data_IF_116510602128
#
_entry.id   IF_116510602128
#
_cell.length_a   1.000
_cell.length_b   1.000
_cell.length_c   1.000
_cell.angle_alpha   90.00
_cell.angle_beta   90.00
_cell.angle_gamma   90.00
#
_symmetry.space_group_name_H-M   'P 1'
#
loop_
_entity.id
_entity.type
_entity.pdbx_description
1 polymer ?
#
# COMPACT_ATOMS: atom_id res chain seq x y z
N UNK A 1 9.15 -25.12 -21.19
CA UNK A 1 8.14 -24.33 -20.96
C UNK A 1 6.68 -24.50 -20.18
N UNK A 2 6.29 -23.42 -19.96
CA UNK A 2 5.23 -23.75 -18.71
C UNK A 2 3.54 -22.80 -19.24
N UNK A 3 3.49 -24.09 -20.34
CA UNK A 3 2.39 -23.37 -21.29
C UNK A 3 1.13 -23.26 -20.44
N UNK A 4 0.29 -22.28 -19.79
CA UNK A 4 -0.91 -22.22 -20.05
C UNK A 4 -1.94 -22.36 -20.63
N UNK A 5 -2.56 -23.70 -19.58
CA UNK A 5 -3.92 -24.58 -20.23
C UNK A 5 -5.41 -24.77 -19.74
N UNK A 6 -5.06 -23.76 -18.38
CA UNK A 6 -6.19 -23.31 -18.10
C UNK A 6 -6.72 -22.12 -16.95
N UNK A 7 -7.39 -21.27 -17.27
CA UNK A 7 -7.53 -20.02 -16.24
C UNK A 7 -9.17 -19.89 -15.51
N UNK A 8 -8.97 -19.81 -14.56
CA UNK A 8 -10.51 -19.64 -14.30
C UNK A 8 -10.68 -18.06 -12.92
N UNK A 9 -11.45 -17.70 -13.02
CA UNK A 9 -12.08 -16.31 -12.67
C UNK A 9 -13.07 -16.58 -11.75
N UNK A 10 -13.17 -15.85 -10.75
CA UNK A 10 -14.11 -15.82 -9.82
C UNK A 10 -14.39 -15.05 -8.56
N UNK A 11 -15.92 -14.62 -8.39
CA UNK A 11 -16.12 -13.73 -7.18
C UNK A 11 -15.96 -14.10 -5.95
N UNK A 12 -14.94 -13.70 -4.74
CA UNK A 12 -14.76 -14.18 -3.89
C UNK A 12 -15.35 -12.87 -3.10
N UNK A 13 -15.37 -12.88 -1.30
CA UNK A 13 -15.61 -11.57 -0.42
C UNK A 13 -13.94 -10.91 -0.02
N UNK A 14 -14.19 -9.74 0.03
CA UNK A 14 -12.47 -8.63 0.77
C UNK A 14 -12.96 -8.99 2.06
N UNK A 15 -12.35 -8.13 2.88
CA UNK A 15 -12.28 -8.05 4.40
C UNK A 15 -13.11 -7.12 4.61
N UNK A 16 -14.01 -6.53 4.20
CA UNK A 16 -14.71 -5.58 4.04
C UNK A 16 -16.23 -6.25 3.77
N UNK A 17 -16.11 -7.43 3.29
CA UNK A 17 -17.28 -8.11 2.67
C UNK A 17 -18.04 -7.76 1.64
N UNK A 18 -17.19 -7.11 0.66
CA UNK A 18 -17.67 -6.62 -0.50
C UNK A 18 -16.86 -7.53 -1.76
N UNK A 19 -17.81 -8.04 -2.15
CA UNK A 19 -16.86 -8.67 -3.64
C UNK A 19 -15.53 -7.78 -4.27
N UNK A 20 -14.98 -8.90 -4.46
CA UNK A 20 -13.59 -9.00 -4.92
C UNK A 20 -13.27 -9.92 -6.59
N UNK A 21 -12.11 -10.20 -7.14
CA UNK A 21 -11.88 -11.03 -7.82
C UNK A 21 -10.91 -11.78 -7.46
N UNK A 22 -10.70 -13.07 -7.77
CA UNK A 22 -9.86 -13.98 -7.61
C UNK A 22 -9.29 -15.23 -8.77
N UNK A 23 -8.44 -15.29 -9.21
CA UNK A 23 -8.14 -16.23 -10.06
C UNK A 23 -7.10 -17.65 -10.03
N UNK A 24 -7.75 -18.51 -10.46
CA UNK A 24 -6.33 -19.87 -10.76
C UNK A 24 -5.99 -19.91 -12.42
N UNK A 25 -4.71 -20.45 -11.92
CA UNK A 25 -3.80 -20.25 -13.48
C UNK A 25 -3.48 -22.20 -12.99
N UNK A 26 -3.69 -22.78 -14.18
CA UNK A 26 -3.39 -24.22 -14.14
C UNK A 26 -2.15 -24.19 -15.27
N UNK A 27 -0.95 -24.66 -15.37
CA UNK A 27 -0.07 -24.98 -16.09
C UNK A 27 0.34 -26.24 -16.95
N UNK A 28 0.42 -26.47 -17.70
CA UNK A 28 0.70 -27.79 -18.94
C UNK A 28 1.06 -28.53 -18.05
N UNK A 29 2.57 -28.71 -16.98
CA UNK A 29 2.91 -29.27 -15.66
C UNK A 29 1.82 -30.11 -14.89
N UNK A 30 0.96 -29.36 -14.92
CA UNK A 30 -0.05 -29.45 -13.58
C UNK A 30 0.28 -28.51 -12.49
N UNK A 31 1.14 -27.62 -12.24
CA UNK A 31 0.93 -26.86 -11.10
C UNK A 31 0.08 -25.93 -11.48
N UNK A 32 -1.12 -25.28 -10.52
CA UNK A 32 -2.03 -24.31 -10.25
C UNK A 32 -1.75 -23.64 -8.97
N UNK A 33 -1.57 -22.25 -9.42
CA UNK A 33 -1.83 -21.29 -8.71
C UNK A 33 -2.68 -20.50 -8.76
N UNK A 34 -2.91 -19.53 -7.60
CA UNK A 34 -3.67 -19.15 -6.94
C UNK A 34 -3.54 -17.09 -6.66
N UNK A 35 -4.40 -16.29 -7.25
CA UNK A 35 -4.43 -14.75 -6.58
C UNK A 35 -5.68 -14.20 -6.19
N UNK A 36 -5.92 -12.86 -5.81
CA UNK A 36 -7.14 -12.49 -5.10
C UNK A 36 -6.38 -10.82 -5.12
N UNK A 37 -7.00 -9.96 -5.66
CA UNK A 37 -6.90 -9.05 -5.75
C UNK A 37 -7.61 -7.77 -4.82
N UNK A 38 -6.73 -7.00 -4.28
CA UNK A 38 -7.71 -6.05 -3.34
C UNK A 38 -8.24 -4.41 -4.23
N UNK A 39 -8.95 -3.91 -3.12
CA UNK A 39 -10.01 -2.90 -3.38
C UNK A 39 -10.02 -1.80 -2.83
N UNK A 40 -9.95 -0.62 -3.23
CA UNK A 40 -9.70 0.64 -2.50
C UNK A 40 -10.81 0.83 -1.94
N UNK A 41 -10.93 1.75 -0.59
CA UNK A 41 -12.56 2.62 -0.19
C UNK A 41 -12.22 4.21 -0.68
N UNK A 42 -11.42 4.57 -0.52
CA UNK A 42 -10.70 5.97 -0.80
C UNK A 42 -9.90 5.49 -2.74
N UNK A 43 -10.68 6.50 -3.31
CA UNK A 43 -9.85 6.19 -4.79
C UNK A 43 -9.06 7.74 -5.40
N UNK A 44 -8.12 7.46 -5.58
CA UNK A 44 -7.25 8.57 -6.95
C UNK A 44 -8.08 8.87 -8.00
N UNK A 45 -8.52 9.90 -8.22
CA UNK A 45 -9.29 9.86 -9.31
C UNK A 45 -8.85 9.34 -10.84
N UNK A 46 -7.13 8.98 -10.76
CA UNK A 46 -6.37 8.90 -11.99
C UNK A 46 -5.61 7.19 -12.02
N UNK A 47 -6.88 6.37 -10.98
CA UNK A 47 -6.27 5.51 -11.13
C UNK A 47 -7.12 4.46 -11.98
N UNK A 48 -6.42 3.25 -12.50
CA UNK A 48 -6.99 1.82 -13.25
C UNK A 48 -8.30 1.65 -12.83
N UNK A 49 -9.36 1.64 -13.90
CA UNK A 49 -11.04 1.26 -13.25
C UNK A 49 -11.04 -0.26 -12.97
N UNK A 50 -11.43 -0.45 -11.38
CA UNK A 50 -11.86 -1.46 -11.08
C UNK A 50 -13.05 -1.57 -11.69
N UNK A 51 -13.57 -3.12 -12.41
CA UNK A 51 -14.79 -2.75 -12.86
C UNK A 51 -15.54 -3.65 -12.17
N UNK A 52 -17.00 -2.89 -11.77
CA UNK A 52 -18.36 -3.29 -11.29
C UNK A 52 -19.19 -3.72 -11.83
N UNK A 53 -20.04 -4.46 -11.35
CA UNK A 53 -21.58 -4.42 -12.25
C UNK A 53 -22.05 -3.48 -12.29
N UNK A 54 -22.08 -3.01 -11.42
CA UNK A 54 -23.35 -1.52 -10.99
C UNK A 54 -24.94 -1.69 -11.14
N UNK A 55 -25.34 -3.14 -10.62
CA UNK A 55 -26.42 -3.90 -10.40
C UNK A 55 -26.41 -3.56 -9.26
N UNK A 56 -27.64 -2.57 -8.70
CA UNK A 56 -28.30 -2.29 -7.57
C UNK A 56 -29.05 -3.90 -6.66
N UNK A 57 -29.21 -4.29 -7.00
CA UNK A 57 -30.12 -5.67 -6.62
C UNK A 57 -28.80 -6.75 -6.21
N UNK A 58 -27.97 -6.97 -7.12
CA UNK A 58 -26.95 -7.68 -6.34
C UNK A 58 -25.53 -6.74 -5.69
N UNK A 59 -25.20 -6.93 -4.47
CA UNK A 59 -23.67 -6.54 -3.79
C UNK A 59 -24.69 -5.32 -3.60
N UNK A 60 -25.23 -4.65 -3.86
CA UNK A 60 -25.41 -3.02 -3.79
C UNK A 60 -24.90 -2.32 -4.47
N UNK A 61 -24.56 -3.00 -6.16
CA UNK A 61 -23.82 -2.73 -7.20
C UNK A 61 -22.50 -2.88 -7.40
N UNK A 62 -22.17 -3.63 -6.31
CA UNK A 62 -20.51 -3.59 -5.92
C UNK A 62 -20.02 -5.24 -6.24
N UNK A 63 -21.07 -6.22 -7.23
CA UNK A 63 -20.68 -7.16 -8.01
C UNK A 63 -19.25 -7.20 -8.70
N UNK A 64 -18.52 -8.14 -9.15
CA UNK A 64 -17.50 -8.11 -10.04
C UNK A 64 -17.68 -9.33 -11.32
N UNK A 65 -18.78 -9.73 -11.62
CA UNK A 65 -19.29 -10.71 -12.40
C UNK A 65 -18.70 -10.53 -13.89
N UNK A 66 -18.47 -9.12 -14.46
CA UNK A 66 -18.12 -9.21 -15.42
C UNK A 66 -16.63 -8.83 -16.13
N UNK A 67 -15.94 -8.61 -14.93
CA UNK A 67 -14.70 -9.16 -14.46
C UNK A 67 -14.33 -10.25 -14.59
N UNK A 68 -14.94 -10.98 -13.88
CA UNK A 68 -14.92 -12.81 -13.62
C UNK A 68 -15.39 -13.01 -14.88
N UNK A 69 -16.17 -12.71 -15.74
CA UNK A 69 -16.88 -12.86 -16.93
C UNK A 69 -15.41 -12.47 -18.15
N UNK A 70 -14.47 -11.44 -18.10
CA UNK A 70 -13.41 -10.88 -18.84
C UNK A 70 -12.22 -12.05 -18.95
N UNK A 71 -12.28 -12.46 -16.97
CA UNK A 71 -10.98 -13.40 -17.33
C UNK A 71 -11.46 -14.59 -18.02
N UNK A 72 -13.01 -15.19 -17.85
CA UNK A 72 -12.98 -16.76 -18.16
C UNK A 72 -13.67 -16.38 -19.45
N UNK A 73 -13.32 -15.42 -20.17
CA UNK A 73 -13.42 -15.37 -21.95
C UNK A 73 -11.96 -15.04 -22.61
N UNK A 74 -12.53 -13.54 -22.76
CA UNK A 74 -11.50 -12.84 -23.44
C UNK A 74 -9.85 -12.92 -22.88
N UNK A 75 -9.74 -13.03 -21.74
CA UNK A 75 -8.28 -12.42 -21.41
C UNK A 75 -7.89 -14.45 -21.23
N UNK A 76 -8.84 -15.17 -20.95
CA UNK A 76 -8.24 -16.99 -20.84
C UNK A 76 -7.93 -17.10 -22.64
N UNK A 77 -8.98 -16.78 -23.69
CA UNK A 77 -8.58 -16.78 -25.14
C UNK A 77 -7.11 -16.60 -25.43
N UNK A 78 -6.61 -14.96 -25.05
CA UNK A 78 -5.55 -14.46 -25.50
C UNK A 78 -4.13 -15.23 -24.69
N UNK A 79 -4.51 -15.57 -23.73
CA UNK A 79 -3.24 -16.16 -22.76
C UNK A 79 -3.04 -17.23 -22.74
N UNK A 80 -3.78 -18.40 -23.43
CA UNK A 80 -3.96 -19.65 -23.61
C UNK A 80 -2.67 -19.91 -24.62
N UNK A 81 -2.02 -21.18 -24.05
CA UNK A 81 -0.80 -21.57 -24.52
C UNK A 81 0.33 -20.49 -24.28
N UNK A 82 0.39 -19.21 -23.56
CA UNK A 82 1.58 -18.88 -23.34
C UNK A 82 2.54 -19.30 -22.48
N UNK A 83 4.03 -19.00 -22.31
CA UNK A 83 4.99 -19.38 -21.63
C UNK A 83 4.07 -18.78 -19.93
N UNK A 84 4.09 -19.25 -18.96
CA UNK A 84 4.31 -18.38 -17.72
C UNK A 84 5.19 -17.51 -17.45
N UNK A 85 6.19 -18.24 -17.55
CA UNK A 85 7.77 -17.41 -17.40
C UNK A 85 8.01 -15.99 -18.17
N UNK A 86 6.87 -15.91 -19.20
CA UNK A 86 7.30 -14.19 -20.12
C UNK A 86 6.35 -13.09 -19.13
N UNK A 87 6.36 -13.18 -18.38
CA UNK A 87 5.42 -12.19 -17.48
C UNK A 87 5.37 -11.15 -18.28
N UNK A 88 6.25 -10.34 -18.61
CA UNK A 88 6.13 -8.98 -19.69
C UNK A 88 5.33 -9.21 -20.86
N UNK A 89 5.27 -10.54 -21.31
CA UNK A 89 4.78 -10.66 -22.90
C UNK A 89 3.75 -11.12 -22.31
N UNK A 90 2.86 -11.42 -20.95
CA UNK A 90 1.56 -11.81 -20.83
C UNK A 90 0.61 -10.83 -20.56
N UNK A 91 1.65 -9.81 -19.80
CA UNK A 91 0.92 -8.76 -19.36
C UNK A 91 0.57 -7.46 -20.02
N UNK A 92 1.65 -7.30 -21.19
CA UNK A 92 1.55 -6.76 -22.27
C UNK A 92 0.72 -7.03 -23.40
N UNK A 93 0.32 -8.49 -23.23
CA UNK A 93 -0.50 -9.00 -24.35
C UNK A 93 -2.61 -8.53 -23.54
N UNK A 94 -2.45 -8.46 -22.20
CA UNK A 94 -3.30 -8.55 -21.79
C UNK A 94 -4.11 -6.68 -21.95
N UNK A 95 -2.18 -6.09 -21.66
CA UNK A 95 -2.66 -4.75 -21.75
C UNK A 95 -3.29 -4.23 -23.27
N UNK A 96 -2.52 -4.76 -24.55
CA UNK A 96 -3.01 -4.65 -25.73
C UNK A 96 -4.20 -5.03 -26.05
N UNK A 97 -4.87 -6.18 -25.50
CA UNK A 97 -6.33 -6.73 -25.53
C UNK A 97 -7.26 -5.48 -24.82
N UNK A 98 -6.92 -5.36 -23.75
CA UNK A 98 -7.61 -4.05 -23.17
C UNK A 98 -8.02 -2.64 -23.88
N UNK A 99 -6.72 -2.79 -24.78
CA UNK A 99 -6.66 -1.70 -25.34
C UNK A 99 -7.12 0.02 -24.92
N UNK A 100 -7.14 0.31 -23.79
CA UNK A 100 -7.66 1.53 -23.26
C UNK A 100 -6.31 1.45 -22.15
N UNK A 101 -6.09 3.55 -21.77
CA UNK A 101 -4.59 3.72 -20.93
C UNK A 101 -5.16 3.37 -19.56
N UNK A 102 -6.30 3.20 -19.06
CA UNK A 102 -6.46 2.91 -17.62
C UNK A 102 -7.54 1.58 -17.39
N UNK A 103 -7.49 0.70 -18.19
CA UNK A 103 -8.11 -0.80 -17.75
C UNK A 103 -9.08 -0.36 -18.17
N UNK A 104 -10.20 0.23 -18.78
CA UNK A 104 -11.43 0.38 -18.74
C UNK A 104 -12.38 -0.53 -19.39
N UNK A 105 -11.51 -1.13 -20.31
CA UNK A 105 -12.80 -2.17 -20.95
C UNK A 105 -12.87 -3.44 -20.24
N UNK A 106 -11.65 -4.00 -19.96
CA UNK A 106 -11.51 -5.21 -18.98
C UNK A 106 -11.36 -5.17 -17.45
N UNK A 107 -11.18 -4.31 -16.98
CA UNK A 107 -11.25 -3.90 -15.26
C UNK A 107 -9.86 -4.33 -14.72
N UNK A 108 -8.92 -3.34 -13.84
CA UNK A 108 -7.48 -3.68 -13.66
C UNK A 108 -7.60 -4.66 -12.88
N UNK A 109 -9.40 -5.20 -11.68
CA UNK A 109 -9.06 -6.54 -10.76
C UNK A 109 -8.89 -7.46 -11.77
N UNK A 110 -9.39 -7.45 -12.99
CA UNK A 110 -9.57 -8.44 -13.96
C UNK A 110 -7.90 -9.31 -14.48
N UNK A 111 -7.74 -7.71 -14.79
CA UNK A 111 -6.01 -8.22 -15.44
C UNK A 111 -5.18 -8.60 -14.03
N UNK A 112 -5.08 -7.92 -13.49
CA UNK A 112 -4.14 -7.95 -11.93
C UNK A 112 -4.68 -9.27 -11.39
N UNK A 113 -5.73 -9.88 -10.78
CA UNK A 113 -5.81 -11.40 -10.97
C UNK A 113 -5.10 -12.45 -11.86
N UNK A 114 -5.07 -12.20 -13.29
CA UNK A 114 -4.45 -13.23 -13.63
C UNK A 114 -3.07 -13.24 -13.75
N UNK A 115 -2.21 -11.89 -14.34
CA UNK A 115 -1.38 -11.20 -13.70
C UNK A 115 -0.66 -11.86 -12.68
N UNK A 116 -0.75 -11.72 -11.47
CA UNK A 116 -0.53 -12.28 -10.13
C UNK A 116 -0.76 -13.88 -9.87
N UNK A 117 -2.03 -14.20 -10.65
CA UNK A 117 -2.08 -15.74 -10.54
C UNK A 117 -1.03 -16.14 -11.78
N UNK A 118 -0.46 -15.77 -12.79
CA UNK A 118 0.43 -16.39 -13.79
C UNK A 118 1.74 -16.41 -12.85
N UNK A 119 2.27 -14.99 -12.49
CA UNK A 119 3.70 -15.16 -11.61
C UNK A 119 3.71 -15.87 -10.34
N UNK A 120 2.41 -16.59 -9.60
CA UNK A 120 2.97 -17.30 -8.74
C UNK A 120 2.97 -18.63 -9.32
N UNK A 121 2.30 -19.33 -9.90
CA UNK A 121 2.25 -20.41 -11.14
C UNK A 121 3.43 -20.98 -11.78
N UNK A 122 4.37 -19.33 -12.50
CA UNK A 122 5.63 -19.25 -12.87
C UNK A 122 6.74 -19.63 -11.85
N UNK A 123 6.59 -19.00 -10.68
CA UNK A 123 7.29 -19.26 -9.67
C UNK A 123 7.68 -20.72 -8.89
N UNK A 124 6.08 -21.32 -8.72
CA UNK A 124 6.11 -22.77 -8.25
C UNK A 124 6.72 -23.90 -9.37
N UNK A 125 6.22 -23.58 -10.85
CA UNK A 125 7.07 -24.21 -11.65
C UNK A 125 8.27 -24.11 -11.76
N UNK A 126 8.84 -22.80 -11.68
CA UNK A 126 10.70 -23.07 -11.13
C UNK A 126 11.30 -23.58 -10.21
N UNK A 127 10.49 -23.72 -8.88
CA UNK A 127 10.76 -24.14 -8.18
C UNK A 127 11.18 -23.05 -6.63
N UNK A 128 10.94 -21.99 -7.25
CA UNK A 128 10.78 -20.63 -6.30
C UNK A 128 10.08 -20.24 -5.46
N UNK A 129 10.64 -19.43 -4.00
CA UNK A 129 9.62 -18.52 -3.92
C UNK A 129 9.08 -17.67 -3.97
N UNK A 130 7.93 -16.85 -4.29
CA UNK A 130 7.85 -15.36 -5.04
C UNK A 130 8.80 -14.61 -5.13
N UNK A 131 9.09 -14.06 -3.55
CA UNK A 131 10.07 -13.04 -4.24
C UNK A 131 11.56 -13.22 -4.14
N UNK A 132 11.98 -14.62 -4.20
CA UNK A 132 13.08 -14.88 -5.10
C UNK A 132 12.41 -14.91 -6.67
N UNK A 133 11.20 -15.16 -7.03
CA UNK A 133 11.33 -15.46 -8.78
C UNK A 133 11.22 -13.39 -9.05
N UNK A 134 10.91 -12.56 -7.96
CA UNK A 134 10.73 -11.60 -8.57
C UNK A 134 11.96 -10.98 -8.78
N UNK A 135 13.33 -11.11 -7.76
CA UNK A 135 14.06 -10.61 -7.08
C UNK A 135 15.43 -10.88 -7.81
N UNK A 136 15.39 -12.61 -8.07
CA UNK A 136 16.52 -13.22 -8.32
C UNK A 136 16.99 -13.44 -7.10
N UNK A 137 18.61 -13.54 -6.87
CA UNK A 137 19.61 -13.72 -5.97
C UNK A 137 20.06 -12.25 -5.18
N UNK A 138 19.24 -11.38 -5.53
CA UNK A 138 19.70 -10.11 -4.90
C UNK A 138 18.44 -9.51 -4.63
N UNK A 139 17.47 -10.57 -3.86
CA UNK A 139 16.20 -10.39 -3.28
C UNK A 139 16.49 -10.88 -1.45
N UNK A 140 16.91 -9.88 -0.41
CA UNK A 140 17.45 -10.41 0.90
C UNK A 140 17.07 -9.21 1.71
N UNK A 141 16.77 -8.00 1.18
CA UNK A 141 16.13 -6.57 1.93
C UNK A 141 14.54 -6.79 2.68
N UNK A 142 14.77 -7.13 3.74
CA UNK A 142 13.37 -7.00 4.61
C UNK A 142 12.24 -5.62 4.52
N UNK A 143 11.33 -4.86 4.09
CA UNK A 143 11.01 -4.01 4.38
C UNK A 143 10.54 -3.27 5.94
N UNK A 144 10.84 -2.13 5.99
CA UNK A 144 10.60 -1.46 7.20
C UNK A 144 8.97 -1.25 7.43
N UNK A 145 8.27 -2.03 7.79
CA UNK A 145 6.69 -1.99 8.16
C UNK A 145 6.17 -0.20 8.73
N UNK A 146 5.65 0.15 7.96
CA UNK A 146 4.90 1.77 8.27
C UNK A 146 3.04 1.30 8.98
N UNK A 147 3.17 0.87 10.08
CA UNK A 147 2.10 0.41 10.99
C UNK A 147 1.14 0.74 11.39
N UNK A 148 -0.04 0.91 10.36
CA UNK A 148 -1.06 2.09 10.85
C UNK A 148 -1.76 1.57 12.51
N UNK A 149 -1.35 2.28 13.50
CA UNK A 149 -2.46 2.01 14.64
C UNK A 149 -3.66 2.64 15.45
N UNK A 150 -3.48 4.16 14.73
CA UNK A 150 -5.02 5.03 14.76
C UNK A 150 -5.12 5.46 13.29
N UNK A 151 -6.70 4.84 13.24
CA UNK A 151 -7.44 5.20 12.33
C UNK A 151 -7.92 6.75 12.63
N UNK A 152 -8.21 7.42 11.15
CA UNK A 152 -8.94 8.78 11.22
C UNK A 152 -9.96 8.76 9.93
N UNK A 153 -9.78 10.23 9.39
CA UNK A 153 -10.91 10.28 8.07
C UNK A 153 -11.73 9.58 7.47
N UNK A 154 -11.76 8.86 6.43
CA UNK A 154 -12.60 7.99 5.98
C UNK A 154 -12.05 6.94 6.46
N UNK A 155 -11.12 6.64 7.00
CA UNK A 155 -11.10 5.07 7.81
C UNK A 155 -11.77 4.66 8.99
N UNK A 156 -12.43 6.09 9.83
CA UNK A 156 -12.75 5.71 11.02
C UNK A 156 -14.05 6.67 11.70
N UNK A 157 -15.10 6.46 11.82
CA UNK A 157 -15.74 7.81 12.39
C UNK A 157 -16.13 8.25 13.73
N UNK A 158 -14.72 8.98 13.22
CA UNK A 158 -14.36 9.84 14.41
C UNK A 158 -14.00 11.40 13.93
N UNK A 159 -13.27 12.04 14.93
CA UNK A 159 -13.07 13.65 14.90
C UNK A 159 -11.95 13.97 14.70
N UNK A 160 -10.66 12.81 13.94
CA UNK A 160 -9.70 12.98 13.13
C UNK A 160 -9.95 13.28 11.71
N UNK A 161 -9.40 14.44 11.32
CA UNK A 161 -9.10 14.68 9.64
C UNK A 161 -8.05 13.74 9.06
N UNK A 162 -6.80 13.67 9.61
CA UNK A 162 -5.93 12.84 8.99
C UNK A 162 -6.24 11.59 9.35
N UNK A 163 -5.81 10.48 8.07
CA UNK A 163 -6.48 9.27 8.15
C UNK A 163 -5.66 8.24 8.55
N UNK A 164 -4.37 8.04 8.97
CA UNK A 164 -3.64 7.43 9.47
C UNK A 164 -2.31 7.86 10.48
N UNK A 165 -2.58 7.27 11.21
CA UNK A 165 -1.34 7.53 11.89
C UNK A 165 -0.40 6.69 12.36
N UNK A 166 0.77 6.12 11.87
CA UNK A 166 1.69 5.40 12.01
C UNK A 166 2.94 5.23 12.67
N UNK A 167 3.57 4.07 12.96
CA UNK A 167 4.64 3.78 13.70
C UNK A 167 5.35 2.88 12.48
N UNK A 168 6.93 3.70 12.47
CA UNK A 168 8.06 2.25 11.81
C UNK A 168 9.19 2.61 12.73
N UNK A 169 9.00 0.71 13.32
CA UNK A 169 10.31 0.17 13.92
C UNK A 169 11.70 0.48 13.00
N UNK A 170 12.45 1.44 13.45
CA UNK A 170 13.64 1.90 12.47
C UNK A 170 14.95 0.92 13.45
N UNK A 171 15.02 0.98 14.51
CA UNK A 171 15.96 0.80 15.65
C UNK A 171 16.22 -0.63 16.01
N UNK A 172 15.82 -1.71 15.04
CA UNK A 172 15.65 -3.11 15.03
C UNK A 172 16.77 -3.88 14.20
N UNK A 173 17.22 -5.12 14.48
CA UNK A 173 18.29 -5.30 13.87
C UNK A 173 17.49 -6.36 13.00
N UNK A 174 16.37 -7.02 13.02
CA UNK A 174 15.59 -7.41 11.88
C UNK A 174 14.10 -7.30 12.01
N UNK A 175 13.57 -7.86 10.94
CA UNK A 175 12.38 -7.41 10.94
C UNK A 175 11.06 -8.29 11.97
N UNK A 176 11.80 -9.69 12.45
CA UNK A 176 10.78 -10.41 13.23
C UNK A 176 11.13 -9.24 14.50
N UNK A 177 11.90 -8.56 15.13
CA UNK A 177 12.19 -7.66 16.13
C UNK A 177 11.26 -6.42 15.95
N UNK A 178 11.39 -5.76 14.77
CA UNK A 178 10.26 -4.67 14.24
C UNK A 178 8.75 -5.14 14.57
N UNK A 179 8.66 -5.82 13.73
CA UNK A 179 7.04 -6.39 14.20
C UNK A 179 6.51 -6.90 15.24
N UNK A 180 7.93 -7.40 16.32
CA UNK A 180 7.33 -7.04 18.07
C UNK A 180 7.18 -6.61 18.27
N UNK A 181 8.22 -5.41 18.22
CA UNK A 181 7.95 -3.95 19.11
C UNK A 181 6.84 -3.54 18.54
N UNK A 182 5.81 -3.13 16.93
CA UNK A 182 5.15 -3.34 16.89
C UNK A 182 4.10 -3.73 17.72
N UNK A 183 4.23 -4.80 17.61
CA UNK A 183 2.67 -5.75 18.32
C UNK A 183 2.25 -4.95 20.01
N UNK A 184 4.07 -4.68 20.68
CA UNK A 184 3.81 -4.26 22.03
C UNK A 184 3.74 -2.88 21.83
N UNK A 185 3.78 -1.97 21.26
CA UNK A 185 2.98 -0.83 21.06
C UNK A 185 1.90 -0.88 20.58
N UNK A 186 1.29 -1.45 19.65
CA UNK A 186 -0.27 -1.75 19.60
C UNK A 186 -1.13 -2.12 21.58
N UNK A 187 -0.49 -2.66 21.77
CA UNK A 187 -0.90 -3.26 22.80
C UNK A 187 -0.39 -2.53 24.03
N UNK A 188 0.19 -1.08 24.08
CA UNK A 188 0.54 -0.51 24.99
C UNK A 188 -0.77 0.45 24.59
N UNK A 189 -0.81 0.92 23.56
CA UNK A 189 -1.64 2.22 23.39
C UNK A 189 -3.48 1.81 23.49
N UNK A 190 -3.44 0.20 23.20
CA UNK A 190 -4.98 -0.42 23.85
C UNK A 190 -5.30 -0.42 25.08
N UNK A 191 -4.03 -0.56 25.56
CA UNK A 191 -4.23 -0.49 27.34
C UNK A 191 -4.30 1.20 27.57
N UNK A 192 -4.03 2.23 27.21
CA UNK A 192 -3.75 3.41 27.47
C UNK A 192 -5.15 4.05 26.78
N UNK A 193 -5.65 4.12 25.96
CA UNK A 193 -6.99 4.11 25.39
C UNK A 193 -8.28 3.22 26.22
N UNK A 194 -8.12 2.30 26.67
CA UNK A 194 -9.03 1.51 27.78
C UNK A 194 -8.74 2.43 28.94
N UNK A 195 -7.70 2.69 29.69
CA UNK A 195 -7.49 3.31 30.78
C UNK A 195 -8.15 5.02 30.93
N UNK A 196 -8.30 5.31 29.47
CA UNK A 196 -9.04 6.81 29.63
C UNK A 196 -10.16 7.01 29.21
N UNK A 197 -11.20 5.48 29.39
CA UNK A 197 -12.35 4.87 28.97
C UNK A 197 -12.60 5.28 27.36
N UNK A 198 -11.79 5.35 26.42
CA UNK A 198 -11.88 5.68 24.62
C UNK A 198 -11.99 4.02 24.27
N UNK A 199 -12.70 4.54 22.89
CA UNK A 199 -13.13 2.79 22.46
C UNK A 199 -11.69 2.48 21.72
N UNK A 200 -11.73 0.75 22.07
CA UNK A 200 -10.86 0.00 21.65
C UNK A 200 -11.16 -0.87 20.42
N UNK A 201 -12.33 -0.53 19.58
CA UNK A 201 -12.51 -0.94 18.44
C UNK A 201 -11.60 -0.65 17.45
N UNK A 202 -11.23 -1.26 16.42
CA UNK A 202 -10.65 -0.88 15.20
C UNK A 202 -11.24 -0.81 13.85
N UNK A 203 -10.55 -0.40 13.09
CA UNK A 203 -11.34 0.16 11.89
C UNK A 203 -10.67 -0.84 10.68
N UNK A 204 -10.75 -0.32 9.33
CA UNK A 204 -10.59 -1.57 8.04
C UNK A 204 -9.48 -1.92 7.94
N UNK A 205 -8.49 -1.07 8.78
CA UNK A 205 -6.80 -1.59 8.47
C UNK A 205 -6.37 -2.01 9.93
N UNK A 206 -7.34 -2.22 10.42
CA UNK A 206 -6.73 -2.85 11.90
C UNK A 206 -5.92 -1.86 13.27
N UNK A 207 -6.43 -1.11 12.67
CA UNK A 207 -5.92 0.57 13.98
C UNK A 207 -6.74 0.61 14.89
N UNK A 208 -6.75 1.17 15.70
CA UNK A 208 -8.15 1.97 16.94
C UNK A 208 -8.28 3.28 16.10
N UNK A 209 -9.86 3.64 16.35
CA UNK A 209 -10.73 4.51 16.17
C UNK A 209 -11.19 5.28 17.06
N UNK A 210 -10.46 5.78 18.23
CA UNK A 210 -10.90 6.85 19.09
C UNK A 210 -11.21 8.01 18.75
N UNK A 211 -11.98 8.90 19.39
CA UNK A 211 -12.07 10.26 19.43
C UNK A 211 -11.14 10.57 20.03
N UNK A 212 -10.43 11.48 19.24
CA UNK A 212 -9.23 12.49 20.08
C UNK A 212 -9.83 14.21 19.68
N UNK A 213 -9.18 14.90 20.41
CA UNK A 213 -9.52 16.38 20.34
C UNK A 213 -8.82 16.84 19.19
N UNK A 214 -7.61 16.51 18.96
CA UNK A 214 -6.61 16.94 17.93
C UNK A 214 -5.87 15.86 17.16
N UNK A 215 -5.40 16.38 16.26
CA UNK A 215 -4.03 15.21 15.92
C UNK A 215 -3.14 15.32 16.05
N UNK A 216 -2.60 16.39 16.94
CA UNK A 216 -1.47 16.45 18.37
C UNK A 216 -2.03 15.40 19.83
N UNK A 217 -3.22 15.26 19.97
CA UNK A 217 -3.77 14.85 21.39
C UNK A 217 -3.37 13.21 20.66
N UNK A 218 -3.85 12.62 19.79
CA UNK A 218 -3.69 11.66 18.99
C UNK A 218 -1.75 11.39 18.77
N UNK A 219 -1.40 12.24 18.28
CA UNK A 219 0.59 11.77 18.46
C UNK A 219 0.95 11.95 19.76
N UNK A 220 0.75 12.21 20.82
CA UNK A 220 0.95 12.44 22.31
C UNK A 220 0.93 11.32 22.91
N UNK A 221 -0.48 10.58 22.36
CA UNK A 221 -1.04 9.69 22.95
C UNK A 221 0.10 7.83 22.35
N UNK A 222 0.65 8.46 21.09
CA UNK A 222 1.23 7.46 20.71
C UNK A 222 2.76 7.47 20.90
N UNK A 223 3.30 8.70 20.97
CA UNK A 223 4.41 8.86 21.74
C UNK A 223 4.32 7.83 23.26
N UNK A 224 3.45 8.33 24.22
CA UNK A 224 3.31 7.51 25.52
C UNK A 224 3.41 5.65 25.46
N UNK A 225 2.36 5.91 24.10
CA UNK A 225 2.49 3.92 23.97
C UNK A 225 3.99 3.43 23.28
N UNK A 226 4.57 4.22 22.85
CA UNK A 226 5.68 3.23 22.41
C UNK A 226 6.94 3.68 23.80
N UNK A 227 6.96 4.71 24.77
CA UNK A 227 7.63 5.20 25.75
C UNK A 227 7.21 3.89 26.99
N UNK A 228 5.79 3.16 26.93
CA UNK A 228 5.24 2.39 27.79
C UNK A 228 5.88 1.02 27.30
N UNK A 229 5.83 0.41 26.58
CA UNK A 229 6.42 -0.29 25.64
C UNK A 229 7.68 -0.61 25.90
N UNK A 230 8.80 0.23 26.21
CA UNK A 230 9.80 0.27 25.95
C UNK A 230 10.63 0.66 25.54
N UNK A 231 10.17 1.16 24.29
CA UNK A 231 10.84 2.18 23.20
C UNK A 231 11.48 3.69 23.37
N UNK A 232 11.94 3.98 22.47
CA UNK A 232 12.32 5.55 22.43
C UNK A 232 11.95 5.69 21.11
N UNK A 233 10.74 6.96 21.06
CA UNK A 233 10.55 7.38 19.94
C UNK A 233 11.21 8.31 19.74
N UNK A 234 11.60 8.26 17.93
CA UNK A 234 12.90 9.00 17.53
C UNK A 234 14.10 8.46 17.23
N UNK A 235 14.04 7.29 18.06
CA UNK A 235 15.41 6.79 17.59
C UNK A 235 14.55 5.02 17.02
N UNK A 236 14.47 4.35 18.23
CA UNK A 236 13.79 2.96 17.84
C UNK A 236 12.28 2.95 16.85
N UNK A 237 11.75 4.11 17.13
CA UNK A 237 10.43 3.98 16.68
C UNK A 237 10.27 5.64 15.69
N UNK A 238 10.36 5.97 14.40
CA UNK A 238 9.46 6.82 14.15
C UNK A 238 8.53 6.88 13.19
N UNK A 239 7.38 8.29 13.13
CA UNK A 239 6.16 8.74 12.68
C UNK A 239 6.19 8.59 11.60
N UNK A 240 5.01 8.17 10.57
CA UNK A 240 4.46 8.11 9.74
C UNK A 240 3.27 8.87 9.62
N UNK A 241 2.39 9.70 8.43
CA UNK A 241 1.28 10.23 8.79
C UNK A 241 0.53 9.46 6.74
N UNK A 242 -0.17 9.46 6.61
CA UNK A 242 -1.36 9.61 5.41
C UNK A 242 -2.21 10.60 5.77
N UNK A 243 -2.08 11.51 4.71
CA UNK A 243 -2.98 13.08 5.28
C UNK A 243 -4.67 12.33 4.49
N UNK A 244 -4.32 11.79 3.38
CA UNK A 244 -5.22 11.52 2.16
C UNK A 244 -5.79 13.09 2.07
N UNK A 245 -5.37 14.05 2.18
CA UNK A 245 -5.92 15.05 1.97
C UNK A 245 -6.89 16.17 1.31
N UNK A 246 -6.79 14.82 -0.15
CA UNK A 246 -8.23 15.37 -0.89
C UNK A 246 -9.49 14.78 -0.36
N UNK A 247 -9.42 14.27 0.77
CA UNK A 247 -10.62 13.80 1.51
C UNK A 247 -11.17 15.24 2.09
N UNK A 248 -10.35 16.22 2.17
CA UNK A 248 -10.93 17.74 3.37
C UNK A 248 -10.55 18.67 2.05
N UNK A 249 -10.15 18.61 1.08
CA UNK A 249 -9.88 19.57 0.09
C UNK A 249 -11.16 20.06 -0.74
N UNK A 250 -11.95 21.22 -0.37
CA UNK A 250 -12.97 21.96 -0.91
C UNK A 250 -12.17 23.42 -0.91
N UNK A 251 -12.80 23.94 -2.17
CA UNK A 251 -12.88 25.81 -2.60
C UNK A 251 -11.50 26.47 -2.81
N UNK A 252 -10.49 24.65 -2.81
CA UNK A 252 -9.18 25.49 -2.79
C UNK A 252 -8.40 25.73 -1.24
N UNK A 253 -9.28 24.93 -0.33
CA UNK A 253 -8.60 25.14 1.07
C UNK A 253 -9.33 23.71 1.89
N UNK A 254 -7.99 23.37 2.68
CA UNK A 254 -8.11 22.50 3.35
C UNK A 254 -8.73 22.61 4.39
N UNK A 255 -9.45 21.78 4.54
CA UNK A 255 -10.82 21.73 5.72
C UNK A 255 -10.63 20.70 6.60
N UNK A 256 -9.79 20.89 7.78
CA UNK A 256 -9.44 20.61 9.13
C UNK A 256 -11.11 20.38 9.92
N UNK A 257 -11.95 19.88 9.68
CA UNK A 257 -13.28 19.75 10.15
C UNK A 257 -12.91 19.52 12.15
N UNK A 258 -12.33 18.96 12.85
CA UNK A 258 -11.79 18.33 13.86
C UNK A 258 -11.04 19.01 14.26
N UNK A 259 -10.27 20.07 13.97
CA UNK A 259 -9.62 21.17 14.69
C UNK A 259 -10.23 22.54 14.51
N UNK A 260 -11.10 22.45 13.16
CA UNK A 260 -12.14 24.04 13.17
C UNK A 260 -11.55 24.75 12.43
N UNK A 261 -9.88 24.34 11.68
CA UNK A 261 -9.55 24.89 10.62
C UNK A 261 -9.69 25.03 9.21
N UNK A 262 -9.80 25.99 8.41
CA UNK A 262 -9.21 26.04 6.62
C UNK A 262 -8.55 26.93 6.79
N UNK A 263 -7.34 26.02 6.10
CA UNK A 263 -6.16 26.46 5.84
C UNK A 263 -5.68 26.90 3.77
N UNK A 264 -5.23 27.48 3.71
CA UNK A 264 -4.67 27.54 2.21
C UNK A 264 -3.40 26.28 2.19
N UNK A 265 -3.27 26.12 0.59
CA UNK A 265 -1.89 25.04 0.66
C UNK A 265 -0.62 25.13 1.52
N UNK A 266 -0.51 26.48 1.27
CA UNK A 266 0.92 27.09 2.36
C UNK A 266 0.39 27.04 3.57
N UNK A 267 -0.56 27.38 4.18
CA UNK A 267 -1.12 27.33 5.79
C UNK A 267 -0.73 25.81 5.93
N UNK A 268 -1.83 25.18 4.75
CA UNK A 268 -1.54 23.59 5.79
C UNK A 268 0.17 23.10 5.21
N UNK A 269 1.06 23.02 4.01
CA UNK A 269 2.07 23.02 4.57
C UNK A 269 2.67 23.85 6.14
N UNK A 270 2.70 24.62 6.32
CA UNK A 270 3.36 25.10 7.24
C UNK A 270 2.79 24.50 8.67
N UNK A 271 1.46 24.32 8.82
CA UNK A 271 0.54 22.98 9.95
C UNK A 271 1.28 21.34 9.94
N UNK A 272 1.56 21.12 8.66
CA UNK A 272 2.21 19.64 8.54
C UNK A 272 3.93 19.75 9.04
N UNK A 273 4.47 21.02 8.80
CA UNK A 273 5.88 21.66 9.24
C UNK A 273 5.92 21.10 10.56
N UNK A 274 5.13 22.38 11.29
CA UNK A 274 4.93 22.29 12.57
C UNK A 274 4.80 20.61 13.66
N UNK A 275 3.63 20.43 12.61
CA UNK A 275 3.78 19.07 13.94
C UNK A 275 5.28 17.58 12.97
N UNK A 276 5.79 17.95 12.34
CA UNK A 276 7.35 17.29 12.05
C UNK A 276 8.19 18.20 12.98
N UNK A 277 8.04 19.04 13.17
CA UNK A 277 9.01 19.97 14.59
C UNK A 277 8.66 19.46 15.55
N UNK A 278 7.58 19.12 16.40
CA UNK A 278 6.97 18.47 17.30
C UNK A 278 7.33 16.98 17.91
N UNK A 279 7.31 16.17 16.91
CA UNK A 279 7.14 15.09 16.87
C UNK A 279 8.06 14.58 15.79
N UNK A 280 8.73 13.41 15.64
CA UNK A 280 9.54 11.94 15.21
C UNK A 280 9.08 11.66 13.79
N UNK A 281 8.19 12.77 13.10
CA UNK A 281 7.48 12.59 12.15
C UNK A 281 8.78 12.44 10.67
N UNK A 282 8.89 11.96 9.79
CA UNK A 282 10.01 10.90 9.11
C UNK A 282 8.87 10.86 7.86
N UNK A 283 7.68 10.60 7.41
CA UNK A 283 6.97 10.38 6.27
C UNK A 283 5.43 10.78 6.31
N UNK A 284 5.59 11.65 5.52
CA UNK A 284 3.71 12.14 5.07
C UNK A 284 3.22 11.70 3.89
N UNK A 285 2.46 11.01 4.04
CA UNK A 285 1.76 10.70 2.26
C UNK A 285 0.56 11.86 2.09
N UNK A 286 0.57 11.98 0.78
CA UNK A 286 -0.74 12.47 0.61
C UNK A 286 -1.26 13.94 1.14
N UNK A 287 -0.32 14.61 1.66
CA UNK A 287 -0.36 15.51 2.37
C UNK A 287 -0.85 16.94 1.66
N UNK A 288 -0.89 17.06 0.13
CA UNK A 288 -2.18 18.20 -0.73
C UNK A 288 -2.52 16.75 -1.26
N UNK A 289 -3.77 17.69 -2.15
CA UNK A 289 -5.01 17.22 -2.92
C UNK A 289 -3.92 16.70 -4.03
N UNK A 290 -4.56 15.47 -4.79
CA UNK A 290 -3.86 14.94 -5.85
C UNK A 290 -3.72 16.31 -7.19
N UNK A 291 -4.91 17.16 -7.26
CA UNK A 291 -4.52 17.98 -8.10
C UNK A 291 -3.86 19.60 -7.96
N UNK A 292 -3.46 19.42 -6.29
CA UNK A 292 -2.39 20.48 -6.31
C UNK A 292 -0.85 21.12 -6.57
N UNK A 293 -0.73 20.67 -7.41
CA UNK A 293 0.71 20.33 -7.88
C UNK A 293 1.49 21.56 -7.42
N UNK A 294 0.93 22.89 -7.29
CA UNK A 294 1.59 24.47 -6.55
C UNK A 294 1.70 23.60 -5.13
N UNK A 295 0.96 23.01 -4.87
CA UNK A 295 1.03 23.12 -3.07
C UNK A 295 1.85 22.10 -3.15
N UNK A 296 1.83 21.21 -3.58
CA UNK A 296 2.94 19.76 -3.23
C UNK A 296 4.31 20.01 -3.83
N UNK A 297 4.86 21.32 -4.69
CA UNK A 297 5.97 21.97 -5.06
C UNK A 297 6.28 22.82 -3.50
N UNK A 298 5.57 23.55 -2.78
CA UNK A 298 5.71 24.52 -2.09
C UNK A 298 5.75 23.23 -0.79
N UNK A 299 4.94 21.99 -0.50
CA UNK A 299 5.37 21.29 0.96
C UNK A 299 7.05 20.85 0.42
N UNK A 300 7.16 20.17 -0.67
CA UNK A 300 8.09 19.33 -1.00
C UNK A 300 10.05 20.69 -0.90
N UNK A 301 9.56 21.90 -1.42
CA UNK A 301 10.32 22.88 -0.62
C UNK A 301 10.39 22.74 0.41
N UNK A 302 9.76 23.28 1.36
CA UNK A 302 9.89 23.02 2.45
C UNK A 302 10.38 22.04 3.31
N UNK A 303 9.48 20.64 3.29
CA UNK A 303 9.92 19.68 3.79
C UNK A 303 11.07 18.71 3.58
N UNK A 304 10.71 18.26 2.03
CA UNK A 304 10.95 17.18 1.34
C UNK A 304 12.69 17.42 1.36
N UNK A 305 13.41 17.49 1.77
CA UNK A 305 15.16 17.57 2.59
C UNK A 305 15.58 16.85 3.63
N UNK A 306 14.32 16.97 4.36
CA UNK A 306 14.10 16.41 5.87
C UNK A 306 13.22 14.96 5.91
N UNK A 307 11.75 15.24 5.40
CA UNK A 307 10.76 14.55 5.74
C UNK A 307 10.57 13.72 4.45
N UNK A 308 10.45 12.06 4.31
CA UNK A 308 9.54 11.90 2.75
C UNK A 308 8.20 11.95 2.46
N UNK A 309 8.26 12.36 1.28
CA UNK A 309 6.79 12.96 1.44
C UNK A 309 5.98 11.98 -0.08
N UNK A 310 5.21 10.91 -0.10
CA UNK A 310 4.70 10.20 -0.39
C UNK A 310 3.52 10.46 -1.30
N UNK A 311 3.49 10.10 -2.62
CA UNK A 311 2.79 10.35 -3.27
C UNK A 311 1.64 9.30 -3.42
N UNK A 312 0.64 9.25 -3.32
CA UNK A 312 -0.44 7.84 -3.51
C UNK A 312 -1.49 8.37 -4.23
N UNK A 313 -2.20 9.05 -4.18
CA UNK A 313 -3.50 9.96 -5.67
C UNK A 313 -2.73 10.85 -6.49
N UNK A 314 -1.87 11.13 -5.97
CA UNK A 314 -0.88 12.03 -6.62
C UNK A 314 -0.51 11.24 -7.69
N UNK A 315 0.43 9.84 -7.58
CA UNK A 315 1.15 9.32 -8.44
C UNK A 315 0.26 7.88 -9.36
N UNK A 316 -0.82 7.41 -8.73
CA UNK A 316 -1.67 6.07 -8.73
C UNK A 316 -0.76 5.07 -9.21
N UNK A 317 0.61 4.83 -8.88
CA UNK A 317 0.94 4.02 -9.10
C UNK A 317 1.44 4.16 -10.72
N UNK A 318 1.46 5.30 -11.52
CA UNK A 318 1.29 5.17 -12.27
C UNK A 318 2.71 6.36 -13.15
N UNK A 319 3.87 4.94 -14.06
CA UNK A 319 4.96 5.80 -14.94
C UNK A 319 4.96 7.07 -15.35
N UNK A 320 3.61 7.31 -16.31
CA UNK A 320 3.60 8.79 -16.81
C UNK A 320 3.51 10.01 -16.04
N UNK A 321 3.00 9.68 -14.77
CA UNK A 321 2.47 10.97 -13.89
C UNK A 321 3.65 10.65 -12.65
N UNK A 322 3.95 9.98 -12.40
CA UNK A 322 5.42 9.84 -12.04
C UNK A 322 6.79 10.88 -12.30
N UNK A 323 6.77 10.22 -13.62
CA UNK A 323 7.82 10.69 -14.08
C UNK A 323 7.66 12.39 -14.54
N UNK A 324 6.48 12.91 -14.63
CA UNK A 324 5.77 14.42 -14.73
C UNK A 324 6.45 14.95 -13.24
N UNK A 325 6.20 13.96 -12.22
CA UNK A 325 6.19 14.48 -10.99
C UNK A 325 8.20 14.97 -10.33
N UNK A 326 8.49 14.06 -10.81
CA UNK A 326 10.09 13.43 -11.12
C UNK A 326 10.78 14.77 -11.66
N UNK A 327 9.96 14.89 -12.47
CA UNK A 327 10.67 16.41 -14.07
C UNK A 327 10.59 17.65 -12.77
N UNK A 328 9.17 17.60 -12.38
CA UNK A 328 8.73 19.02 -11.52
C UNK A 328 9.36 19.22 -10.09
N UNK A 329 10.24 18.07 -9.79
CA UNK A 329 10.71 18.04 -8.12
C UNK A 329 9.69 18.28 -7.15
N UNK A 330 8.88 17.13 -7.25
CA UNK A 330 7.43 16.91 -6.65
C UNK A 330 7.24 15.88 -5.41
N UNK A 331 7.23 16.19 -4.89
CA UNK A 331 7.16 14.48 -3.80
C UNK A 331 8.66 14.19 -3.95
N UNK A 332 9.16 13.06 -3.31
CA UNK A 332 10.24 12.50 -3.12
C UNK A 332 9.98 11.15 -2.52
N UNK A 333 8.65 10.23 -2.93
CA UNK A 333 8.70 8.86 -3.05
C UNK A 333 7.39 8.41 -3.17
N UNK A 334 6.90 7.40 -3.98
CA UNK A 334 5.69 7.27 -4.43
C UNK A 334 4.88 5.49 -3.50
N UNK A 335 3.70 5.89 -3.22
CA UNK A 335 3.19 4.61 -2.84
C UNK A 335 2.80 3.43 -4.02
N UNK A 336 3.09 2.44 -4.29
CA UNK A 336 2.74 1.07 -4.85
C UNK A 336 1.40 0.44 -4.45
N UNK A 337 0.29 0.63 -5.15
CA UNK A 337 -0.41 -0.22 -5.18
C UNK A 337 -0.83 -0.62 -6.47
N UNK A 338 -0.71 -2.25 -6.12
CA UNK A 338 -0.50 -3.37 -7.36
C UNK A 338 -1.78 -3.12 -8.42
N UNK A 339 -3.15 -2.57 -7.75
CA UNK A 339 -4.33 -2.82 -8.20
C UNK A 339 -4.87 -1.36 -9.09
N UNK A 340 -3.90 -0.01 -8.57
CA UNK A 340 -4.01 0.99 -9.05
C UNK A 340 -3.69 1.21 -10.44
N UNK A 341 -2.65 0.40 -11.18
CA UNK A 341 -2.01 0.05 -12.64
C UNK A 341 -2.78 -1.31 -13.59
N UNK A 342 -2.66 -2.09 -12.58
CA UNK A 342 -3.34 -3.34 -12.98
C UNK A 342 -2.69 -4.86 -13.96
N UNK A 343 -1.18 -4.69 -13.78
CA UNK A 343 -0.30 -5.37 -13.71
C UNK A 343 0.93 -5.53 -13.30
N UNK A 344 1.64 -6.61 -12.73
CA UNK A 344 2.71 -6.52 -12.28
C UNK A 344 3.91 -5.83 -12.92
N UNK A 345 3.95 -5.94 -14.01
CA UNK A 345 5.01 -5.43 -14.99
C UNK A 345 5.02 -3.68 -15.04
N UNK A 346 3.71 -3.30 -15.11
CA UNK A 346 3.74 -2.01 -14.65
C UNK A 346 3.57 -1.16 -13.48
N UNK A 347 3.41 -2.35 -12.76
CA UNK A 347 3.88 -2.14 -11.15
C UNK A 347 5.31 -2.02 -10.75
N UNK A 348 6.24 -2.95 -11.42
CA UNK A 348 7.87 -3.20 -11.42
C UNK A 348 8.26 -1.75 -12.20
N UNK A 349 8.05 -1.55 -13.44
CA UNK A 349 8.45 -0.87 -13.74
C UNK A 349 8.30 0.82 -13.05
N UNK A 350 7.01 0.98 -12.22
CA UNK A 350 7.03 2.23 -11.57
C UNK A 350 7.84 2.52 -10.40
N UNK A 351 8.18 1.25 -9.46
CA UNK A 351 9.19 1.19 -8.80
C UNK A 351 10.88 1.04 -9.22
N UNK A 352 11.08 0.95 -10.42
CA UNK A 352 12.43 0.63 -10.76
C UNK A 352 12.74 2.38 -11.33
N UNK A 353 11.60 2.90 -11.82
CA UNK A 353 11.32 4.76 -11.81
C UNK A 353 11.80 5.37 -11.09
N UNK A 354 10.72 5.03 -9.63
CA UNK A 354 11.38 5.63 -8.74
C UNK A 354 12.52 5.47 -8.37
N UNK A 355 13.44 4.49 -7.91
CA UNK A 355 14.34 4.27 -7.56
C UNK A 355 15.39 4.99 -7.99
N UNK A 356 15.23 4.69 -9.48
CA UNK A 356 16.43 5.46 -10.42
C UNK A 356 16.48 6.74 -10.35
N UNK A 357 15.29 7.46 -10.11
CA UNK A 357 15.03 9.01 -9.78
C UNK A 357 15.43 9.28 -8.26
N UNK A 358 15.95 8.63 -7.75
CA UNK A 358 15.95 8.82 -5.85
C UNK A 358 15.16 9.00 -4.79
N UNK A 359 13.79 8.61 -5.47
CA UNK A 359 12.69 8.56 -4.99
C UNK A 359 13.06 7.11 -4.13
N UNK A 360 11.59 7.25 -3.00
CA UNK A 360 11.50 5.92 -2.34
C UNK A 360 10.65 5.30 -3.04
N UNK A 361 10.18 3.99 -2.86
CA UNK A 361 9.03 3.22 -3.15
C UNK A 361 8.49 2.24 -1.84
N UNK A 362 6.94 2.39 -1.16
CA UNK A 362 6.44 2.07 -0.10
C UNK A 362 5.19 0.94 -0.54
N UNK A 363 5.30 -0.39 -0.88
CA UNK A 363 4.85 -1.09 -1.39
C UNK A 363 3.15 -1.46 -0.46
N UNK A 364 2.23 -1.20 -1.10
CA UNK A 364 1.28 -0.94 -0.20
C UNK A 364 -0.07 -1.93 -0.14
N UNK A 365 -0.79 -2.09 0.82
CA UNK A 365 -2.20 -2.66 0.92
C UNK A 365 -3.06 -1.83 0.24
N UNK A 366 -4.44 -2.18 0.39
CA UNK A 366 -6.09 -1.07 0.21
C UNK A 366 -6.26 -1.16 1.11
N UNK A 367 -7.62 -0.70 1.39
CA UNK A 367 -8.73 -0.79 2.69
C UNK A 367 -9.39 -2.07 2.52
N UNK A 368 -9.64 -2.35 1.10
CA UNK A 368 -10.14 -3.84 1.14
C UNK A 368 -9.56 -4.63 0.70
N UNK A 369 -8.89 -6.08 1.69
CA UNK A 369 -7.92 -6.82 1.41
C UNK A 369 -8.36 -8.10 1.36
N UNK A 370 -7.70 -9.28 1.12
CA UNK A 370 -7.86 -10.67 0.85
C UNK A 370 -6.79 -11.41 2.12
N UNK A 371 -6.66 -12.41 2.05
CA UNK A 371 -5.61 -12.87 2.45
C UNK A 371 -4.50 -13.32 1.62
N UNK A 372 -5.03 -12.86 0.63
CA UNK A 372 -3.40 -13.02 -0.19
C UNK A 372 -2.47 -12.24 0.19
N UNK A 373 -1.01 -12.66 0.04
CA UNK A 373 0.05 -12.14 0.60
C UNK A 373 1.22 -11.39 -0.35
N UNK A 374 0.96 -11.51 -1.85
CA UNK A 374 1.83 -10.71 -3.01
C UNK A 374 2.45 -9.72 -2.50
N UNK A 375 1.97 -8.93 -1.83
CA UNK A 375 2.64 -7.23 -1.97
C UNK A 375 3.67 -8.17 -0.68
N UNK A 376 3.72 -8.59 0.19
CA UNK A 376 4.99 -8.76 1.26
C UNK A 376 6.61 -9.56 0.19
N UNK A 377 5.90 -10.35 -0.82
CA UNK A 377 6.83 -11.34 -1.90
C UNK A 377 7.51 -9.49 -3.09
N UNK A 378 6.91 -8.89 -2.88
CA UNK A 378 7.14 -7.74 -4.08
C UNK A 378 7.83 -6.75 -3.11
N UNK A 379 7.76 -6.35 -1.89
CA UNK A 379 8.30 -5.49 -1.19
C UNK A 379 10.08 -6.18 -1.04
N UNK A 380 10.57 -7.44 -0.44
CA UNK A 380 11.59 -7.95 -0.78
C UNK A 380 11.95 -8.64 -2.15
N UNK A 381 11.18 -9.23 -3.05
CA UNK A 381 11.84 -9.44 -4.08
C UNK A 381 12.08 -7.76 -5.11
N UNK A 382 11.65 -7.11 -4.85
CA UNK A 382 12.34 -5.62 -5.07
C UNK A 382 13.21 -4.61 -4.41
N UNK A 383 13.27 -5.43 -3.47
CA UNK A 383 14.26 -4.71 -2.19
C UNK A 383 13.42 -3.10 -2.41
N UNK A 384 12.33 -3.01 -2.26
CA UNK A 384 11.58 -1.43 -2.42
C UNK A 384 12.22 -0.54 -0.94
N UNK A 385 12.10 -1.34 0.47
CA UNK A 385 12.45 -1.22 1.91
C UNK A 385 11.35 -0.97 2.28
N UNK A 386 10.34 -0.35 1.88
CA UNK A 386 8.76 0.11 2.97
C UNK A 386 8.16 -0.92 2.60
N UNK A 387 6.98 -1.12 3.53
CA UNK A 387 5.88 -1.42 3.12
C UNK A 387 4.53 -1.04 4.49
N UNK A 388 3.53 -0.62 3.71
CA UNK A 388 2.18 -0.18 4.30
C UNK A 388 1.09 -1.01 4.06
N UNK A 389 0.78 -1.59 5.39
CA UNK A 389 0.24 -2.89 5.29
C UNK A 389 -1.05 -3.53 6.14
N UNK A 390 -0.97 -1.80 7.20
CA UNK A 390 -2.22 -1.87 8.07
C UNK A 390 -1.84 -2.04 9.20
N UNK A 391 -2.41 -2.36 10.15
CA UNK A 391 -2.34 -2.60 11.85
C UNK A 391 -1.85 -4.09 12.00
N UNK A 392 -1.81 -4.69 13.31
CA UNK A 392 -1.16 -5.64 13.91
C UNK A 392 -2.69 -6.20 14.38
N UNK A 393 -2.90 -6.27 13.79
CA UNK A 393 -4.61 -6.78 14.22
C UNK A 393 -5.53 -7.50 12.84
N UNK A 394 -6.23 -7.95 12.54
CA UNK A 394 -7.36 -8.34 11.27
C UNK A 394 -6.18 -9.24 10.74
N UNK A 395 -6.90 -10.33 10.36
CA UNK A 395 -6.11 -11.52 9.52
C UNK A 395 -5.58 -11.14 7.76
N UNK A 396 -6.15 -10.32 7.18
CA UNK A 396 -6.06 -9.49 6.39
C UNK A 396 -4.98 -8.80 6.02
N UNK A 397 -3.75 -7.85 6.95
CA UNK A 397 -3.28 -7.59 7.29
C UNK A 397 -2.30 -8.17 7.96
N UNK A 398 -2.15 -9.21 8.90
CA UNK A 398 -1.77 -10.10 9.92
C UNK A 398 -0.69 -11.39 8.13
N UNK A 399 -1.69 -11.30 7.51
CA UNK A 399 -1.07 -12.36 6.25
C UNK A 399 0.08 -12.10 5.61
N UNK A 400 0.19 -10.88 5.75
CA UNK A 400 1.42 -9.96 4.79
C UNK A 400 2.50 -10.21 5.79
N UNK A 401 2.26 -9.43 7.05
CA UNK A 401 3.44 -9.99 7.94
C UNK A 401 3.94 -11.42 8.20
N UNK A 402 3.11 -11.98 8.65
CA UNK A 402 3.57 -13.56 8.80
C UNK A 402 3.94 -13.69 7.63
N UNK A 403 3.90 -13.70 5.84
CA UNK A 403 4.50 -13.98 5.03
C UNK A 403 5.80 -13.72 4.70
N UNK A 404 6.28 -12.24 5.52
CA UNK A 404 7.46 -11.50 5.67
C UNK A 404 8.21 -12.72 6.67
N UNK A 405 7.46 -12.71 7.98
CA UNK A 405 8.14 -13.32 8.92
C UNK A 405 8.81 -14.53 8.11
N UNK A 406 8.10 -15.49 7.39
CA UNK A 406 8.55 -16.74 6.66
C UNK A 406 10.30 -16.41 5.62
N UNK A 407 9.39 -15.57 5.36
CA UNK A 407 10.76 -14.81 4.07
C UNK A 407 12.31 -15.12 4.59
N UNK A 408 11.62 -13.76 5.81
CA UNK A 408 13.14 -13.80 7.08
C UNK A 408 13.48 -15.16 6.89
N UNK A 409 12.50 -16.02 7.80
CA UNK A 409 13.69 -17.30 8.38
C UNK A 409 14.10 -17.77 7.26
N UNK A 410 13.44 -17.98 5.76
CA UNK A 410 13.90 -18.91 4.42
C UNK A 410 15.30 -18.37 3.63
N UNK A 411 15.45 -16.96 4.25
CA UNK A 411 16.82 -16.35 4.01
C UNK A 411 17.96 -16.04 5.45
N UNK A 412 17.59 -16.87 6.16
CA UNK A 412 18.36 -16.40 7.42
C UNK A 412 19.70 -16.06 7.59
N UNK A 413 20.75 -15.89 7.53
CA UNK A 413 21.63 -15.01 8.04
C UNK A 413 21.85 -14.41 6.86
N UNK A 414 21.57 -13.98 5.77
CA UNK A 414 21.52 -13.49 4.35
C UNK A 414 20.63 -12.54 4.68
N UNK A 415 19.37 -12.32 5.49
CA UNK A 415 18.17 -11.66 5.31
C UNK A 415 18.99 -10.14 5.80
N UNK A 416 18.76 -9.16 5.26
CA UNK A 416 18.79 -7.75 5.59
C UNK A 416 18.06 -7.04 6.15
N UNK A 417 17.78 -5.86 7.46
CA UNK A 417 16.53 -5.02 7.19
C UNK A 417 17.78 -3.93 7.76
N UNK A 418 16.89 -2.55 7.09
CA UNK A 418 17.84 -1.74 6.46
C UNK A 418 17.47 -0.23 7.58
N UNK A 419 16.80 -0.70 8.45
CA UNK A 419 16.09 0.26 9.04
C UNK A 419 16.43 1.96 9.08
N UNK A 420 16.74 2.74 9.56
CA UNK A 420 16.92 4.17 9.09
C UNK A 420 17.28 4.64 7.88
N UNK A 421 18.69 3.15 6.90
CA UNK A 421 18.72 3.41 5.79
C UNK A 421 18.09 3.59 5.05
N UNK A 422 16.79 3.34 4.90
CA UNK A 422 15.35 3.35 3.97
C UNK A 422 14.85 4.71 3.42
N UNK A 423 15.40 5.54 4.36
CA UNK A 423 15.80 6.49 3.94
C UNK A 423 16.67 7.56 3.23
N UNK A 424 17.01 6.80 2.32
CA UNK A 424 18.43 7.49 1.58
C UNK A 424 17.75 8.47 0.31
N UNK A 425 16.55 8.68 0.26
CA UNK A 425 16.34 10.25 -0.21
C UNK A 425 16.75 11.38 0.70
N UNK A 426 16.78 11.09 1.76
CA UNK A 426 16.59 12.08 2.58
C UNK A 426 18.19 12.44 2.90
N UNK A 427 18.31 14.13 3.44
CA UNK A 427 19.48 14.57 3.52
C UNK A 427 19.81 13.82 4.59
N UNK A 428 21.02 13.34 5.49
CA UNK A 428 21.66 13.54 6.50
C UNK A 428 21.75 14.66 7.10
#
# INVERSE_FOLDING_TARGET
MSAIVDIIGREILDSRGNPTVECDVLLESGVMARAAVPSGASTGSREAIEMRDGDAERYLGKGVLKAVQNINTEISEAVMGLDASEQAFLDRTINELDGTHNKARLGANATLAVSMAVARAAAEEAGLPLYRYFGGSGAMQLPVPMMNIVNGGAHANNSLDIQEFMIMPVGTETFREALRCGAEIFHALKKILHDKNMPTSVGDEGGFAPNFTSNKECLETILLAIEKAGYNAGEDVLLALDCAASEFYKDGKYHLAGEGLQLSSSEFSDYLGNLADQFPIVSIEDGMHESDWDGWADLTQKLGKKIQLVGDDLFVTNTRILKEGIEKGVANSILIKINQIGTLTETFAAIEMAKRANYTAVISHRSGETEDSTIADIAVGTNAGQIKTGSLSRSDRIAKYNQLLRIEEDLGDVATYPGKSVFYNLKK
#
